data_IF_423435808800
#
_entry.id   IF_423435808800
#
_cell.length_a   1.000
_cell.length_b   1.000
_cell.length_c   1.000
_cell.angle_alpha   90.00
_cell.angle_beta   90.00
_cell.angle_gamma   90.00
#
_symmetry.space_group_name_H-M   'P 1'
#
loop_
_entity.id
_entity.type
_entity.pdbx_description
1 polymer ?
#
# COMPACT_ATOMS: atom_id res chain seq x y z
N UNK A 1 12.50 21.53 -36.83
CA UNK A 1 11.16 20.52 -37.37
C UNK A 1 10.41 21.49 -38.10
N UNK A 2 10.09 20.63 -39.57
CA UNK A 2 9.63 21.00 -40.85
C UNK A 2 8.33 21.03 -40.77
N UNK A 3 7.49 21.51 -41.62
CA UNK A 3 6.12 21.26 -41.43
C UNK A 3 5.34 19.71 -41.86
N UNK A 4 6.12 19.13 -43.09
CA UNK A 4 6.49 17.65 -43.33
C UNK A 4 6.64 16.74 -42.11
N UNK A 5 7.80 17.19 -41.71
CA UNK A 5 8.44 16.72 -40.14
C UNK A 5 7.08 16.52 -39.01
N UNK A 6 6.43 17.43 -38.59
CA UNK A 6 5.27 17.71 -38.07
C UNK A 6 3.94 16.78 -38.17
N UNK A 7 3.37 16.83 -39.95
CA UNK A 7 2.73 15.65 -39.87
C UNK A 7 2.82 14.28 -40.11
N UNK A 8 4.08 14.12 -40.29
CA UNK A 8 4.36 12.61 -39.97
C UNK A 8 4.48 12.15 -38.43
N UNK A 9 5.06 13.04 -37.76
CA UNK A 9 4.87 13.03 -35.66
C UNK A 9 3.45 12.81 -35.65
N UNK A 10 3.01 13.90 -35.95
CA UNK A 10 1.61 13.61 -35.47
C UNK A 10 0.57 12.35 -36.19
N UNK A 11 0.69 11.79 -37.40
CA UNK A 11 0.24 10.89 -38.28
C UNK A 11 0.61 9.32 -36.95
N UNK A 12 2.43 9.33 -36.75
CA UNK A 12 2.77 8.74 -36.15
C UNK A 12 2.15 8.41 -34.51
N UNK A 13 1.84 9.65 -33.77
CA UNK A 13 1.18 9.37 -32.31
C UNK A 13 0.20 9.22 -32.48
N UNK A 14 -0.42 9.87 -33.39
CA UNK A 14 -2.28 8.49 -33.65
C UNK A 14 -2.20 7.47 -33.87
N UNK A 15 -1.36 6.86 -34.76
CA UNK A 15 -0.96 5.77 -34.66
C UNK A 15 -1.02 5.04 -33.71
N UNK A 16 -0.49 5.57 -32.88
CA UNK A 16 -0.25 4.98 -31.30
C UNK A 16 -1.37 4.89 -30.33
N UNK A 17 -1.95 6.31 -30.26
CA UNK A 17 -3.24 6.48 -29.79
C UNK A 17 -4.22 5.86 -30.41
N UNK A 18 -4.62 5.85 -30.92
CA UNK A 18 -5.51 4.66 -31.63
C UNK A 18 -5.44 3.42 -31.16
N UNK A 19 -4.07 2.65 -31.04
CA UNK A 19 -4.24 0.86 -30.62
C UNK A 19 -4.07 1.12 -29.48
N UNK A 20 -3.71 2.07 -28.60
CA UNK A 20 -3.64 2.06 -27.09
C UNK A 20 -5.44 1.56 -26.73
N UNK A 21 -4.65 0.01 -25.20
CA UNK A 21 -6.36 -0.59 -24.56
C UNK A 21 -7.20 0.12 -24.34
N UNK A 22 -8.05 -0.10 -24.18
CA UNK A 22 -9.42 0.33 -23.17
C UNK A 22 -9.24 0.38 -21.85
N UNK A 23 -7.56 -0.07 -21.13
CA UNK A 23 -7.61 -0.94 -20.20
C UNK A 23 -7.34 0.30 -19.26
N UNK A 24 -6.83 0.02 -17.60
CA UNK A 24 -6.02 0.95 -16.39
C UNK A 24 -4.68 0.73 -16.88
N UNK A 25 -4.05 1.54 -16.43
CA UNK A 25 -3.07 1.43 -16.47
C UNK A 25 -1.32 3.08 -16.38
N UNK A 26 -0.21 3.20 -17.17
CA UNK A 26 0.36 4.17 -16.93
C UNK A 26 0.92 3.99 -18.38
N UNK A 27 0.96 5.68 -18.47
CA UNK A 27 1.67 5.98 -19.72
C UNK A 27 2.91 7.70 -19.65
N UNK A 28 3.60 6.78 -20.54
CA UNK A 28 4.97 7.55 -20.91
C UNK A 28 5.16 8.56 -21.54
N UNK A 29 4.88 9.91 -21.92
CA UNK A 29 5.46 10.52 -22.88
C UNK A 29 7.49 10.76 -22.58
N UNK A 30 7.82 10.47 -24.33
CA UNK A 30 9.40 10.82 -24.54
C UNK A 30 9.66 12.19 -25.10
N UNK A 31 10.62 12.12 -25.47
CA UNK A 31 11.14 14.19 -25.71
C UNK A 31 11.91 13.38 -27.16
N UNK A 32 12.13 13.89 -27.85
CA UNK A 32 13.48 13.75 -29.19
C UNK A 32 14.70 12.87 -28.33
N UNK A 33 15.37 13.11 -27.90
CA UNK A 33 16.29 12.82 -26.89
C UNK A 33 15.83 10.97 -26.05
N UNK A 34 14.43 10.59 -26.06
CA UNK A 34 14.65 9.53 -26.08
C UNK A 34 14.29 9.50 -24.09
N UNK A 35 14.25 10.48 -23.59
CA UNK A 35 14.05 10.73 -22.45
C UNK A 35 12.39 11.12 -21.84
N UNK A 36 11.78 10.04 -20.86
CA UNK A 36 10.60 10.31 -20.30
C UNK A 36 10.39 11.57 -19.53
N UNK A 37 9.55 12.69 -20.18
CA UNK A 37 9.23 13.75 -19.91
C UNK A 37 7.89 14.09 -19.33
N UNK A 38 7.30 12.88 -19.16
CA UNK A 38 5.92 13.09 -18.15
C UNK A 38 5.61 11.24 -18.20
N UNK A 39 5.05 11.18 -16.76
CA UNK A 39 4.23 9.77 -16.77
C UNK A 39 2.99 10.39 -15.83
N UNK A 40 1.64 9.49 -16.82
CA UNK A 40 0.40 9.48 -16.03
C UNK A 40 -0.28 8.45 -16.07
N UNK A 41 -1.52 8.02 -14.95
CA UNK A 41 -2.50 6.95 -14.76
C UNK A 41 -3.36 6.87 -15.67
N UNK A 42 -3.84 6.05 -16.08
CA UNK A 42 -5.03 6.16 -16.62
C UNK A 42 -6.07 4.94 -15.84
N UNK A 43 -7.19 5.31 -16.05
CA UNK A 43 -8.29 4.33 -15.57
C UNK A 43 -8.91 3.03 -17.08
N UNK A 44 -8.54 4.43 -18.34
CA UNK A 44 -8.62 3.73 -19.87
C UNK A 44 -7.63 4.73 -20.18
N UNK A 45 -6.54 3.55 -20.48
CA UNK A 45 -5.16 4.75 -21.51
C UNK A 45 -5.34 4.92 -22.56
N UNK A 46 -6.50 4.14 -23.42
CA UNK A 46 -6.79 4.97 -25.08
C UNK A 46 -7.73 6.46 -24.89
N UNK A 47 -8.63 6.19 -24.10
CA UNK A 47 -9.25 7.36 -23.81
C UNK A 47 -8.70 8.74 -23.18
N UNK A 48 -7.62 8.40 -22.31
CA UNK A 48 -7.02 8.85 -21.49
C UNK A 48 -6.02 9.77 -22.32
N UNK A 49 -5.11 9.25 -22.93
CA UNK A 49 -4.18 9.76 -23.92
C UNK A 49 -4.80 10.36 -25.04
N UNK A 50 -5.71 9.42 -25.33
CA UNK A 50 -6.67 10.15 -27.15
C UNK A 50 -7.07 11.97 -26.09
N UNK A 51 -7.52 12.26 -25.04
CA UNK A 51 -7.96 13.52 -24.66
C UNK A 51 -6.64 14.91 -24.59
N UNK A 52 -4.94 14.40 -24.32
CA UNK A 52 -4.09 15.21 -24.79
C UNK A 52 -4.23 15.76 -26.21
N UNK A 53 -4.70 14.95 -26.94
CA UNK A 53 -4.64 14.97 -28.43
C UNK A 53 -5.66 15.30 -29.25
N UNK A 54 -6.61 16.15 -28.81
CA UNK A 54 -7.91 16.48 -28.76
C UNK A 54 -7.61 18.05 -28.84
N UNK A 55 -8.59 18.50 -29.79
CA UNK A 55 -8.72 20.39 -30.03
C UNK A 55 -9.09 21.05 -29.35
N UNK A 56 -9.62 20.37 -28.07
CA UNK A 56 -10.74 20.74 -27.03
C UNK A 56 -9.60 21.45 -25.99
N UNK A 57 -9.61 22.29 -25.88
CA UNK A 57 -9.34 23.54 -24.50
C UNK A 57 -7.94 22.69 -23.61
N UNK A 58 -7.40 22.51 -24.16
CA UNK A 58 -5.72 22.45 -23.41
C UNK A 58 -5.37 23.50 -22.67
N UNK A 59 -4.76 23.37 -21.44
CA UNK A 59 -3.92 24.53 -20.77
C UNK A 59 -3.15 24.75 -21.16
N UNK A 60 -2.49 26.10 -20.91
CA UNK A 60 -1.03 26.48 -22.06
C UNK A 60 0.23 25.48 -21.36
N UNK A 61 -0.03 25.18 -20.17
CA UNK A 61 1.24 23.92 -19.73
C UNK A 61 0.66 22.72 -20.69
N UNK A 62 -0.73 22.14 -20.92
CA UNK A 62 -0.64 20.89 -21.49
C UNK A 62 0.14 21.02 -22.82
N UNK A 63 -0.67 22.29 -23.63
CA UNK A 63 0.12 22.24 -24.98
C UNK A 63 1.37 22.36 -25.47
N UNK A 64 2.35 23.14 -24.20
CA UNK A 64 3.63 22.95 -23.85
C UNK A 64 4.34 21.49 -23.75
N UNK A 65 3.63 20.80 -22.92
CA UNK A 65 3.76 18.92 -22.97
C UNK A 65 3.71 18.27 -24.30
N UNK A 66 2.61 18.52 -24.83
CA UNK A 66 1.92 18.00 -26.10
C UNK A 66 3.09 18.13 -27.06
N UNK A 67 3.59 19.66 -27.71
CA UNK A 67 4.19 20.00 -28.42
C UNK A 67 6.07 19.12 -28.50
N UNK A 68 6.12 18.63 -27.00
CA UNK A 68 7.17 18.12 -26.80
C UNK A 68 7.70 16.64 -27.36
N UNK A 69 6.60 15.82 -27.27
CA UNK A 69 6.40 14.74 -27.23
C UNK A 69 6.55 14.00 -28.50
N UNK A 70 7.69 13.16 -28.61
CA UNK A 70 8.23 12.51 -30.33
C UNK A 70 7.88 10.71 -29.99
N UNK A 71 7.49 10.16 -28.29
CA UNK A 71 6.97 8.80 -28.65
C UNK A 71 6.12 8.70 -27.46
N UNK A 72 5.16 7.81 -27.14
CA UNK A 72 4.44 7.31 -25.92
C UNK A 72 4.57 5.78 -25.79
N UNK A 73 5.01 5.42 -24.77
CA UNK A 73 4.92 4.11 -24.02
C UNK A 73 4.29 3.92 -23.39
N UNK A 74 3.49 3.09 -22.65
CA UNK A 74 2.47 2.63 -21.77
C UNK A 74 2.43 1.04 -21.20
N UNK A 75 2.02 0.91 -19.93
CA UNK A 75 2.18 -0.19 -19.07
C UNK A 75 0.93 -0.62 -18.74
N UNK A 76 -0.08 -1.81 -19.30
CA UNK A 76 -0.90 -1.93 -18.90
C UNK A 76 -1.03 -2.77 -17.11
N UNK A 77 -1.84 -2.45 -16.42
CA UNK A 77 -2.08 -2.93 -15.14
C UNK A 77 -3.68 -3.36 -15.14
N UNK A 78 -4.03 -4.06 -14.04
CA UNK A 78 -5.53 -4.98 -13.65
C UNK A 78 -6.33 -4.06 -12.99
N UNK A 79 -5.90 -2.79 -12.37
CA UNK A 79 -6.63 -2.08 -11.47
C UNK A 79 -6.17 -0.28 -11.66
N UNK A 80 -7.20 0.69 -11.20
CA UNK A 80 -6.40 2.07 -11.43
C UNK A 80 -5.86 1.97 -10.08
N UNK A 81 -6.37 1.22 -8.59
CA UNK A 81 -5.17 1.62 -7.87
C UNK A 81 -3.04 0.84 -8.06
N UNK A 82 -3.66 -0.16 -8.99
CA UNK A 82 -1.81 -0.49 -9.65
C UNK A 82 -1.01 0.36 -10.54
N UNK A 83 -2.32 1.14 -11.65
CA UNK A 83 -2.01 2.47 -11.61
C UNK A 83 -1.34 3.90 -11.42
N UNK A 84 -1.91 3.42 -10.42
CA UNK A 84 -1.65 4.72 -8.73
C UNK A 84 -0.17 4.71 -8.25
N UNK A 85 -0.08 3.19 -7.78
CA UNK A 85 1.37 2.75 -7.67
C UNK A 85 2.39 2.65 -8.60
N UNK A 86 1.83 2.75 -9.80
CA UNK A 86 3.16 2.43 -10.72
C UNK A 86 3.47 3.64 -11.36
N UNK A 87 2.26 4.56 -11.59
CA UNK A 87 2.60 6.47 -11.60
C UNK A 87 3.55 6.74 -10.41
N UNK A 88 3.35 6.72 -9.49
CA UNK A 88 3.68 6.84 -8.01
C UNK A 88 5.75 6.78 -8.33
N UNK A 89 5.43 5.29 -8.45
CA UNK A 89 7.27 4.77 -8.74
C UNK A 89 8.11 5.41 -9.94
N UNK A 90 7.29 5.30 -10.99
CA UNK A 90 7.64 5.76 -12.13
C UNK A 90 7.93 7.26 -12.32
N UNK A 91 7.70 7.75 -11.64
CA UNK A 91 7.91 9.59 -11.58
C UNK A 91 8.92 9.45 -10.65
N UNK A 92 9.32 8.92 -9.12
CA UNK A 92 9.87 9.02 -8.24
C UNK A 92 11.32 8.36 -9.11
N UNK A 93 11.44 7.22 -10.01
CA UNK A 93 12.37 7.13 -10.67
C UNK A 93 12.94 8.16 -11.82
N UNK A 94 11.97 8.25 -12.50
CA UNK A 94 12.53 9.04 -13.61
C UNK A 94 12.69 10.63 -13.79
N UNK A 95 11.87 11.20 -12.62
CA UNK A 95 11.98 12.41 -12.13
C UNK A 95 11.45 13.33 -13.03
N UNK A 96 10.23 13.17 -14.21
CA UNK A 96 9.95 13.93 -15.18
C UNK A 96 9.24 15.27 -15.12
N UNK A 97 10.20 16.07 -16.04
CA UNK A 97 10.40 17.69 -16.26
C UNK A 97 8.46 18.17 -15.94
N UNK A 98 7.74 17.40 -16.53
CA UNK A 98 6.49 17.90 -16.18
C UNK A 98 5.42 17.63 -15.65
N UNK A 99 5.95 16.34 -14.45
CA UNK A 99 5.18 16.26 -13.32
C UNK A 99 5.68 17.22 -12.07
N UNK A 100 4.79 17.74 -11.65
CA UNK A 100 4.91 18.28 -10.68
C UNK A 100 4.54 17.99 -9.26
N UNK A 101 3.25 17.39 -8.98
CA UNK A 101 3.34 16.44 -8.13
C UNK A 101 4.15 15.09 -7.93
N UNK A 102 4.06 14.39 -6.94
CA UNK A 102 4.96 12.81 -6.92
C UNK A 102 6.43 13.28 -6.66
N UNK A 103 6.85 13.96 -7.09
CA UNK A 103 8.13 14.53 -7.13
C UNK A 103 8.58 14.08 -5.92
N UNK A 104 8.34 14.63 -4.61
CA UNK A 104 9.05 14.61 -3.58
C UNK A 104 8.70 13.03 -2.99
N UNK A 105 9.78 12.89 -2.21
CA UNK A 105 10.22 11.83 -1.81
C UNK A 105 9.29 11.17 -0.83
N UNK A 106 8.03 11.91 -0.64
CA UNK A 106 7.03 11.08 0.06
C UNK A 106 6.17 9.73 -0.59
N UNK A 107 6.58 8.58 -0.22
CA UNK A 107 6.29 7.59 -0.12
C UNK A 107 4.92 7.05 0.26
N UNK A 108 3.58 6.36 -0.81
CA UNK A 108 2.56 5.83 0.01
C UNK A 108 3.15 5.49 1.43
N UNK A 109 2.02 5.84 2.57
CA UNK A 109 2.37 5.28 3.98
C UNK A 109 2.25 3.71 4.03
N UNK A 110 3.02 3.22 5.01
CA UNK A 110 3.22 1.94 5.83
C UNK A 110 2.91 2.06 6.97
N UNK A 111 2.14 0.93 7.74
CA UNK A 111 2.32 0.25 8.72
C UNK A 111 3.66 -0.25 9.39
N UNK A 112 4.46 0.15 10.47
CA UNK A 112 5.54 0.09 11.23
C UNK A 112 5.46 -0.72 12.10
N UNK A 113 5.61 -1.99 12.79
CA UNK A 113 5.58 -2.81 13.93
C UNK A 113 6.93 -3.00 14.13
N UNK A 114 7.58 -2.23 15.21
CA UNK A 114 9.29 -2.18 15.40
C UNK A 114 9.53 -3.41 15.60
N UNK A 115 11.14 -3.65 15.71
CA UNK A 115 11.12 -4.75 16.18
C UNK A 115 11.86 -4.19 17.60
N UNK A 116 11.15 -4.27 18.54
CA UNK A 116 12.02 -3.86 19.83
C UNK A 116 10.98 -5.42 21.01
N UNK A 117 11.20 -4.88 22.01
CA UNK A 117 11.36 -6.06 23.33
C UNK A 117 10.04 -5.58 23.52
N UNK A 118 9.37 -4.73 23.14
CA UNK A 118 7.90 -4.04 23.54
C UNK A 118 7.68 -3.17 21.93
N UNK A 119 6.83 -3.99 21.06
CA UNK A 119 6.58 -3.17 19.86
C UNK A 119 5.83 -2.03 19.45
N UNK A 120 6.51 -1.11 19.09
CA UNK A 120 5.29 -0.20 18.78
C UNK A 120 4.40 0.15 17.33
N UNK A 121 3.44 0.20 16.89
CA UNK A 121 2.71 -0.01 15.66
C UNK A 121 2.21 1.99 15.60
N UNK A 122 2.57 2.00 14.24
CA UNK A 122 2.96 3.43 13.54
C UNK A 122 2.72 3.44 12.42
N UNK A 123 2.31 4.58 11.93
CA UNK A 123 2.08 4.88 10.74
C UNK A 123 3.58 5.72 10.02
N UNK A 124 4.12 5.28 9.09
CA UNK A 124 5.13 5.92 8.53
C UNK A 124 5.34 5.86 7.01
N UNK A 125 6.05 6.55 6.52
CA UNK A 125 6.73 6.75 4.71
C UNK A 125 8.31 6.18 4.73
N UNK A 126 8.76 6.35 5.51
CA UNK A 126 10.43 5.94 6.10
C UNK A 126 10.44 3.95 6.09
N UNK A 127 10.69 3.57 5.25
CA UNK A 127 10.97 2.39 5.78
C UNK A 127 12.38 2.06 5.98
N UNK A 128 12.94 1.56 6.90
CA UNK A 128 13.85 1.42 7.52
C UNK A 128 14.36 -0.02 7.86
N UNK A 129 15.05 -1.06 6.71
CA UNK A 129 14.76 -2.47 6.91
C UNK A 129 15.19 -3.10 7.68
N UNK A 130 15.85 -3.16 8.97
CA UNK A 130 16.54 -2.92 10.36
C UNK A 130 15.45 -2.96 11.28
N UNK A 131 14.23 -1.69 11.28
CA UNK A 131 13.96 -1.32 12.57
C UNK A 131 12.64 -1.88 12.64
N UNK A 132 11.76 -2.92 11.86
CA UNK A 132 10.44 -3.45 12.43
C UNK A 132 10.03 -4.09 10.91
N UNK A 133 9.03 -4.85 10.82
CA UNK A 133 7.80 -5.28 10.22
C UNK A 133 6.95 -4.04 9.51
N UNK A 134 7.06 -4.10 8.24
CA UNK A 134 6.17 -3.58 7.45
C UNK A 134 4.90 -3.76 6.96
N UNK A 135 3.92 -2.80 6.78
CA UNK A 135 2.33 -3.51 5.92
C UNK A 135 2.33 -2.12 5.24
N UNK A 136 1.68 -2.57 4.02
CA UNK A 136 1.34 -1.54 3.05
C UNK A 136 2.34 -2.09 1.87
N UNK A 137 2.36 -0.90 1.02
CA UNK A 137 1.73 0.71 1.14
C UNK A 137 0.40 0.40 0.72
N UNK A 138 0.14 1.81 1.42
CA UNK A 138 -1.58 1.97 1.38
C UNK A 138 -1.63 3.15 0.72
N UNK A 139 -2.59 2.99 -0.33
CA UNK A 139 -2.51 4.00 -1.53
C UNK A 139 -4.16 4.84 -0.61
N UNK A 140 -5.06 4.76 0.07
CA UNK A 140 -5.69 4.69 0.86
C UNK A 140 -5.53 5.07 2.35
N UNK A 141 -5.62 6.65 2.14
CA UNK A 141 -5.01 6.99 4.14
C UNK A 141 -6.14 6.67 4.80
N UNK A 142 -7.57 6.99 4.33
CA UNK A 142 -8.77 6.82 5.72
C UNK A 142 -8.65 5.43 5.76
N UNK A 143 -8.16 4.42 5.23
CA UNK A 143 -8.52 2.94 5.45
C UNK A 143 -7.00 2.53 6.10
N UNK A 144 -6.02 3.01 5.60
CA UNK A 144 -4.57 2.78 6.99
C UNK A 144 -5.31 3.63 8.53
N UNK A 145 -5.76 4.79 8.30
CA UNK A 145 -6.09 5.57 9.54
C UNK A 145 -7.25 4.76 10.56
N UNK A 146 -8.07 4.24 9.82
CA UNK A 146 -9.21 2.85 10.13
C UNK A 146 -8.55 1.85 10.38
N UNK A 147 -7.82 1.12 10.51
CA UNK A 147 -6.55 0.26 10.66
C UNK A 147 -6.49 0.28 11.89
N UNK A 148 -5.35 1.69 12.18
CA UNK A 148 -4.62 2.26 13.09
C UNK A 148 -5.60 2.30 14.06
N UNK A 149 -6.70 2.71 14.09
CA UNK A 149 -7.79 3.06 14.92
C UNK A 149 -8.24 1.77 15.47
N UNK A 150 -8.70 0.59 14.94
CA UNK A 150 -9.45 -0.38 15.50
C UNK A 150 -8.30 -1.07 16.19
N UNK A 151 -7.05 -1.54 16.01
CA UNK A 151 -5.92 -2.08 16.42
C UNK A 151 -6.05 -1.36 17.80
N UNK A 152 -5.73 0.08 18.03
CA UNK A 152 -6.33 1.09 19.07
C UNK A 152 -6.98 0.44 19.84
N UNK A 153 -8.13 0.36 19.49
CA UNK A 153 -9.23 0.10 20.39
C UNK A 153 -9.32 -1.44 21.03
N UNK A 154 -9.06 -2.06 19.74
CA UNK A 154 -8.80 -3.76 20.40
C UNK A 154 -7.39 -3.54 21.54
N UNK A 155 -6.30 -3.37 21.64
CA UNK A 155 -5.04 -3.78 21.82
C UNK A 155 -4.76 -2.37 22.67
N UNK A 156 -4.72 -2.49 23.94
CA UNK A 156 -4.13 -1.00 24.79
C UNK A 156 -2.81 -1.32 24.54
N UNK A 157 -1.67 -0.86 23.48
CA UNK A 157 -0.66 -0.64 23.32
C UNK A 157 0.19 0.11 23.19
N UNK A 158 1.62 0.52 23.77
CA UNK A 158 2.26 1.63 23.75
C UNK A 158 2.51 2.82 22.53
N UNK A 159 2.55 3.87 23.00
CA UNK A 159 2.72 4.82 22.07
C UNK A 159 3.92 5.88 22.20
N UNK A 160 4.71 5.36 23.54
CA UNK A 160 5.51 6.24 24.07
C UNK A 160 7.09 5.56 23.56
N UNK A 161 8.02 6.38 23.36
CA UNK A 161 9.22 6.06 22.42
C UNK A 161 10.90 5.99 23.66
N UNK A 162 10.27 5.62 25.26
CA UNK A 162 10.93 4.64 25.84
C UNK A 162 11.68 3.81 25.28
N UNK A 163 12.84 3.49 25.73
CA UNK A 163 13.80 2.32 25.29
C UNK A 163 13.01 1.17 26.90
N UNK A 164 12.66 0.24 26.55
CA UNK A 164 11.78 -0.18 27.33
C UNK A 164 12.69 -1.93 27.50
N UNK A 165 14.14 -2.10 28.20
CA UNK A 165 14.35 -2.95 28.27
C UNK A 165 14.36 -3.31 29.50
N UNK A 166 14.50 -4.76 30.09
CA UNK A 166 14.20 -5.38 31.58
C UNK A 166 14.97 -5.19 32.51
N UNK A 167 16.19 -4.05 32.31
CA UNK A 167 17.04 -3.49 33.20
C UNK A 167 15.92 -1.98 33.75
N UNK A 168 15.51 -1.31 32.36
CA UNK A 168 14.77 -0.64 32.65
C UNK A 168 14.02 -0.22 33.28
N UNK A 169 12.96 -1.44 33.65
CA UNK A 169 11.81 -2.11 33.83
C UNK A 169 11.93 -1.86 35.46
N UNK A 170 12.98 -3.12 35.50
CA UNK A 170 13.24 -3.22 36.84
C UNK A 170 13.78 -2.34 37.89
N UNK A 171 14.55 -1.18 36.73
CA UNK A 171 15.29 -0.15 38.02
C UNK A 171 14.15 1.32 38.38
N UNK A 172 12.89 1.49 37.91
CA UNK A 172 11.61 2.02 37.45
C UNK A 172 11.84 3.53 37.36
N UNK A 173 12.92 3.07 36.31
CA UNK A 173 13.33 4.46 35.49
C UNK A 173 12.55 5.01 34.92
N UNK A 174 11.02 4.48 34.43
CA UNK A 174 9.69 5.58 33.99
C UNK A 174 8.70 5.59 34.79
N UNK A 175 7.84 6.53 34.83
CA UNK A 175 6.94 6.98 34.92
C UNK A 175 5.75 6.93 34.37
N UNK A 176 4.59 6.51 34.46
CA UNK A 176 3.38 6.53 33.90
C UNK A 176 2.82 7.51 33.51
N UNK A 177 2.59 7.46 32.26
CA UNK A 177 2.21 8.81 30.84
C UNK A 177 0.46 8.54 30.75
N UNK A 178 0.21 10.06 30.41
CA UNK A 178 -0.97 9.63 30.19
C UNK A 178 -2.21 9.01 29.47
N UNK A 179 -1.33 8.27 28.54
CA UNK A 179 -2.06 6.87 27.96
C UNK A 179 -1.91 5.88 28.25
N UNK A 180 -1.30 5.55 29.99
CA UNK A 180 -1.99 4.92 30.81
C UNK A 180 -2.98 4.72 31.54
N UNK A 181 -3.10 6.50 32.22
CA UNK A 181 -3.95 6.72 32.85
C UNK A 181 -5.56 6.75 31.96
N UNK A 182 -5.47 7.05 31.07
CA UNK A 182 -7.16 6.81 30.24
C UNK A 182 -7.15 5.61 29.36
N UNK A 183 -6.20 4.11 30.20
CA UNK A 183 -6.16 2.90 29.37
C UNK A 183 -6.04 2.42 28.34
N UNK A 184 -5.30 3.66 27.29
CA UNK A 184 -4.69 3.12 26.39
C UNK A 184 -3.39 2.18 25.71
N UNK A 185 -2.74 2.57 27.33
CA UNK A 185 -1.88 1.50 27.71
C UNK A 185 -1.71 0.78 29.20
N UNK A 186 -1.54 -0.62 28.96
CA UNK A 186 -1.42 -1.00 30.46
C UNK A 186 -0.19 -1.07 31.24
N UNK A 187 0.66 0.01 30.73
CA UNK A 187 2.11 0.44 31.12
C UNK A 187 3.35 -0.56 31.45
N UNK A 188 3.83 -1.22 30.42
CA UNK A 188 4.83 -2.06 30.21
C UNK A 188 6.21 -1.65 30.80
N UNK A 189 6.13 0.28 30.64
CA UNK A 189 7.27 0.37 31.42
C UNK A 189 7.33 0.78 32.82
N UNK A 190 6.54 0.12 33.31
CA UNK A 190 6.54 -0.16 35.13
C UNK A 190 6.06 -1.26 35.54
N UNK A 191 6.05 -2.24 34.57
CA UNK A 191 5.89 -4.02 34.59
C UNK A 191 4.69 -4.31 34.90
N UNK A 192 3.67 -3.34 34.83
CA UNK A 192 2.09 -3.99 34.69
C UNK A 192 1.59 -4.32 33.55
N UNK A 193 2.59 -5.01 32.58
CA UNK A 193 1.70 -5.91 31.99
C UNK A 193 3.32 -6.72 31.48
N UNK A 194 3.93 -8.12 31.53
CA UNK A 194 4.26 -9.09 30.89
C UNK A 194 4.59 -8.76 29.96
N UNK A 195 5.67 -9.41 29.16
CA UNK A 195 5.88 -9.29 27.87
C UNK A 195 5.20 -10.04 27.16
N UNK A 196 4.83 -11.43 27.95
CA UNK A 196 4.35 -12.62 26.68
C UNK A 196 2.74 -12.14 26.53
N UNK A 197 2.23 -11.12 26.92
CA UNK A 197 0.80 -10.84 27.34
C UNK A 197 0.72 -9.71 26.09
N UNK A 198 2.42 -8.89 26.34
CA UNK A 198 1.76 -7.93 25.47
C UNK A 198 2.14 -8.34 24.08
N UNK A 199 3.17 -9.15 23.54
CA UNK A 199 3.26 -9.82 22.66
C UNK A 199 2.54 -10.71 21.79
N UNK A 200 1.70 -11.25 22.73
CA UNK A 200 -0.01 -11.68 22.20
C UNK A 200 -0.39 -10.60 21.52
N UNK A 201 -0.79 -9.81 22.07
CA UNK A 201 -1.42 -8.52 21.19
C UNK A 201 -1.04 -7.98 19.91
N UNK A 202 0.46 -8.03 19.91
CA UNK A 202 1.16 -7.79 19.33
C UNK A 202 1.27 -8.89 17.43
N UNK A 203 0.94 -10.01 17.87
CA UNK A 203 0.51 -10.80 17.48
C UNK A 203 -0.20 -10.74 16.63
N UNK A 204 -1.27 -10.97 17.31
CA UNK A 204 -2.98 -10.41 16.77
C UNK A 204 -3.29 -9.25 15.89
N UNK A 205 -2.55 -8.04 16.27
CA UNK A 205 -2.33 -7.16 15.42
C UNK A 205 -1.92 -6.91 14.41
N UNK A 206 -0.30 -8.10 14.19
CA UNK A 206 0.06 -8.14 12.88
C UNK A 206 -1.18 -8.86 11.93
N UNK A 207 -1.61 -10.12 12.14
CA UNK A 207 -2.83 -11.08 11.86
C UNK A 207 -3.88 -9.59 10.96
N UNK A 208 -4.20 -8.78 11.88
CA UNK A 208 -5.11 -8.03 11.78
C UNK A 208 -4.78 -7.08 10.47
N UNK A 209 -3.07 -6.49 10.29
CA UNK A 209 -2.99 -5.79 9.44
C UNK A 209 -2.39 -6.85 8.12
N UNK A 210 -2.50 -8.49 8.10
CA UNK A 210 -2.45 -8.86 6.94
C UNK A 210 -3.74 -9.14 6.47
N UNK A 211 -4.35 -8.65 6.58
CA UNK A 211 -6.15 -8.57 6.69
C UNK A 211 -7.09 -10.05 7.38
N UNK A 212 -6.73 -10.94 7.92
CA UNK A 212 -6.93 -12.23 8.90
C UNK A 212 -8.05 -11.89 9.82
N UNK A 213 -8.70 -10.45 9.61
CA UNK A 213 -9.96 -10.03 10.46
C UNK A 213 -11.08 -11.86 10.89
N UNK A 214 -10.89 -12.33 9.87
CA UNK A 214 -12.21 -12.86 9.77
C UNK A 214 -11.81 -14.21 10.33
N UNK A 215 -10.43 -14.95 10.67
CA UNK A 215 -10.05 -15.98 11.28
C UNK A 215 -9.89 -15.38 13.26
N UNK A 216 -9.99 -13.62 13.47
CA UNK A 216 -9.56 -13.04 14.61
C UNK A 216 -11.36 -12.97 15.24
N UNK A 217 -11.89 -12.88 14.27
CA UNK A 217 -13.46 -12.88 14.69
C UNK A 217 -13.80 -14.00 15.19
N UNK A 218 -13.53 -15.35 14.41
CA UNK A 218 -14.02 -16.97 14.86
C UNK A 218 -13.44 -17.35 16.14
N UNK A 219 -12.38 -16.30 16.21
CA UNK A 219 -11.13 -16.82 17.15
C UNK A 219 -12.09 -16.39 18.41
N UNK A 220 -12.29 -14.94 18.20
CA UNK A 220 -12.85 -14.08 19.71
C UNK A 220 -14.40 -14.77 19.57
N UNK A 221 -15.00 -15.05 18.79
CA UNK A 221 -16.23 -15.82 18.90
C UNK A 221 -16.32 -17.09 19.81
N UNK A 222 -15.19 -18.38 19.74
CA UNK A 222 -14.86 -18.91 20.37
C UNK A 222 -14.40 -18.74 21.89
N UNK A 223 -13.95 -17.97 22.32
CA UNK A 223 -13.63 -17.18 23.47
C UNK A 223 -14.20 -17.07 24.33
N UNK A 224 -15.39 -16.02 23.77
CA UNK A 224 -16.98 -15.46 24.28
C UNK A 224 -17.80 -16.59 24.66
N UNK A 225 -17.81 -17.81 23.81
CA UNK A 225 -18.60 -18.50 24.33
C UNK A 225 -18.21 -19.36 25.36
N UNK A 226 -16.89 -19.55 25.43
CA UNK A 226 -15.98 -20.63 26.57
C UNK A 226 -15.90 -19.50 27.91
N UNK A 227 -16.32 -18.44 27.56
CA UNK A 227 -16.09 -17.63 28.79
C UNK A 227 -17.64 -17.35 29.61
N UNK A 228 -18.45 -17.44 28.37
CA UNK A 228 -19.69 -17.68 28.97
C UNK A 228 -20.20 -18.54 29.49
N UNK A 229 -19.73 -19.78 29.27
CA UNK A 229 -20.26 -21.56 29.94
C UNK A 229 -19.88 -21.41 30.66
N UNK A 230 -18.50 -20.38 31.49
CA UNK A 230 -17.61 -20.60 32.33
C UNK A 230 -18.20 -19.59 33.39
N UNK A 231 -19.57 -19.02 32.94
CA UNK A 231 -20.25 -17.98 33.93
C UNK A 231 -19.54 -16.40 33.91
N UNK A 232 -18.19 -16.31 33.03
CA UNK A 232 -17.54 -15.27 33.32
C UNK A 232 -18.26 -14.41 32.22
N UNK A 233 -19.08 -13.76 32.47
CA UNK A 233 -19.85 -12.48 31.34
C UNK A 233 -19.42 -11.84 31.18
N UNK A 234 -18.46 -10.90 32.66
CA UNK A 234 -18.17 -9.42 32.17
C UNK A 234 -16.95 -9.54 30.98
N UNK A 235 -15.84 -10.51 31.52
CA UNK A 235 -14.88 -10.99 30.27
C UNK A 235 -15.37 -11.30 29.06
N UNK A 236 -16.68 -12.37 29.07
CA UNK A 236 -17.40 -12.36 27.55
C UNK A 236 -17.78 -11.48 27.35
N UNK A 237 -18.18 -10.43 27.56
CA UNK A 237 -18.75 -9.32 27.16
C UNK A 237 -17.68 -7.84 26.53
N UNK A 238 -16.40 -8.00 27.53
CA UNK A 238 -15.15 -7.42 26.90
C UNK A 238 -14.76 -8.27 25.57
N UNK A 239 -15.22 -9.37 25.37
CA UNK A 239 -14.81 -9.60 23.81
C UNK A 239 -15.90 -9.69 23.03
N UNK A 240 -17.26 -9.55 23.04
CA UNK A 240 -17.54 -9.48 22.57
C UNK A 240 -17.55 -7.62 21.82
N UNK A 241 -17.75 -7.33 22.84
CA UNK A 241 -17.42 -5.86 22.07
C UNK A 241 -16.10 -5.60 21.04
N UNK A 242 -15.06 -6.29 21.37
CA UNK A 242 -13.90 -6.27 20.91
C UNK A 242 -14.26 -7.16 19.31
N UNK A 243 -15.02 -8.18 19.11
CA UNK A 243 -15.81 -8.84 18.10
C UNK A 243 -16.54 -8.02 17.07
N UNK A 244 -17.55 -7.11 17.84
CA UNK A 244 -18.38 -6.13 17.09
C UNK A 244 -17.35 -4.78 16.56
N UNK A 245 -16.39 -4.67 16.82
CA UNK A 245 -15.52 -3.56 16.60
C UNK A 245 -14.34 -4.70 14.61
N UNK A 246 -14.42 -5.42 15.42
CA UNK A 246 -14.20 -6.37 14.08
C UNK A 246 -14.98 -5.88 12.52
N UNK A 247 -16.18 -6.67 12.81
CA UNK A 247 -16.94 -6.72 12.42
C UNK A 247 -17.59 -5.86 11.67
N UNK A 248 -17.76 -4.72 12.47
CA UNK A 248 -17.85 -3.20 12.22
C UNK A 248 -16.64 -2.91 11.17
N UNK A 249 -15.91 -3.05 11.34
CA UNK A 249 -14.31 -2.43 10.55
C UNK A 249 -14.77 -3.46 8.94
N UNK A 250 -15.33 -5.26 9.09
CA UNK A 250 -15.50 -5.57 8.19
C UNK A 250 -16.35 -5.15 6.96
N UNK A 251 -17.13 -4.81 7.74
CA UNK A 251 -18.56 -4.42 7.07
C UNK A 251 -18.65 -3.05 6.12
N UNK A 252 -17.59 -2.05 6.44
CA UNK A 252 -17.08 -1.05 5.99
C UNK A 252 -15.76 -1.16 4.79
N UNK A 253 -15.22 -2.36 5.13
CA UNK A 253 -14.09 -2.46 3.76
C UNK A 253 -14.73 -3.02 2.60
N UNK A 254 -14.83 -2.22 2.04
CA UNK A 254 -15.38 -3.06 0.23
C UNK A 254 -14.39 -4.05 -0.07
N UNK A 255 -15.38 -5.32 0.09
CA UNK A 255 -15.02 -6.77 0.03
C UNK A 255 -14.96 -6.68 -1.31
N UNK A 256 -13.87 -6.83 -2.05
CA UNK A 256 -13.27 -6.99 -3.41
C UNK A 256 -14.16 -8.53 -3.95
N UNK A 257 -13.97 -9.21 -3.31
CA UNK A 257 -14.46 -10.62 -3.61
C UNK A 257 -14.42 -11.43 -2.29
N UNK A 258 -15.94 -12.39 -2.16
CA UNK A 258 -15.95 -13.32 -1.22
C UNK A 258 -15.61 -14.60 -1.23
N UNK A 259 -15.14 -15.05 -2.55
CA UNK A 259 -14.49 -16.08 -3.27
C UNK A 259 -12.77 -16.50 -3.02
N UNK A 260 -12.53 -15.19 -2.71
CA UNK A 260 -11.06 -15.37 -3.33
C UNK A 260 -10.25 -15.13 -1.72
N UNK A 261 -10.03 -15.99 -1.33
CA UNK A 261 -9.50 -16.75 0.05
C UNK A 261 -7.78 -16.45 -0.47
N UNK A 262 -6.94 -15.53 1.00
CA UNK A 262 -5.17 -15.68 0.78
C UNK A 262 -4.75 -16.33 -0.27
N UNK A 263 -4.44 -15.45 -1.96
CA UNK A 263 -4.00 -15.59 -2.99
C UNK A 263 -3.24 -14.80 -3.23
N UNK A 264 -1.69 -15.41 -3.56
CA UNK A 264 -0.78 -14.28 -3.99
C UNK A 264 -0.92 -14.24 -5.65
N UNK A 265 -0.88 -13.36 -5.76
CA UNK A 265 -1.25 -13.20 -7.71
C UNK A 265 0.14 -12.39 -8.35
N UNK A 266 0.49 -13.04 -9.05
CA UNK A 266 2.00 -12.59 -9.67
C UNK A 266 1.43 -12.18 -10.85
N UNK A 267 2.13 -10.96 -11.80
CA UNK A 267 1.79 -10.82 -13.14
C UNK A 267 3.19 -10.11 -13.27
N UNK A 268 3.58 -10.37 -14.70
CA UNK A 268 4.26 -10.06 -15.62
C UNK A 268 4.24 -9.60 -16.60
N UNK A 269 5.00 -8.11 -16.79
CA UNK A 269 5.03 -7.69 -18.56
C UNK A 269 6.27 -6.97 -18.70
N UNK A 270 7.07 -7.52 -19.76
CA UNK A 270 8.60 -7.36 -20.14
C UNK A 270 8.33 -6.91 -21.18
N UNK A 271 9.47 -6.04 -21.47
CA UNK A 271 10.31 -5.28 -22.74
C UNK A 271 11.36 -6.38 -23.31
N UNK A 272 11.99 -6.09 -23.87
CA UNK A 272 13.68 -6.40 -25.10
C UNK A 272 14.63 -6.27 -23.49
N UNK A 273 14.44 -5.45 -22.48
CA UNK A 273 15.97 -4.98 -21.53
C UNK A 273 15.18 -5.17 -20.33
N UNK A 274 14.05 -5.26 -19.91
CA UNK A 274 13.55 -5.03 -18.68
C UNK A 274 12.13 -6.07 -18.50
N UNK A 275 12.08 -6.63 -17.19
CA UNK A 275 10.29 -7.17 -16.79
C UNK A 275 9.78 -6.35 -15.72
N UNK A 276 8.75 -5.96 -15.63
CA UNK A 276 7.85 -5.68 -14.50
C UNK A 276 7.38 -6.70 -13.92
N UNK A 277 7.31 -6.95 -12.50
CA UNK A 277 6.59 -8.10 -12.15
C UNK A 277 5.62 -7.36 -10.99
N UNK A 278 4.64 -8.00 -10.89
CA UNK A 278 3.66 -7.30 -9.86
C UNK A 278 3.14 -8.43 -9.05
N UNK A 279 3.49 -8.36 -7.53
CA UNK A 279 2.94 -8.87 -6.63
C UNK A 279 1.79 -8.67 -6.15
N UNK A 280 0.54 -9.13 -5.82
CA UNK A 280 -0.75 -8.77 -5.28
C UNK A 280 -0.68 -10.04 -3.96
N UNK A 281 -0.62 -9.40 -2.62
CA UNK A 281 -1.30 -10.37 -1.46
C UNK A 281 -2.44 -10.23 -1.34
N UNK A 282 -3.68 -10.90 -1.84
CA UNK A 282 -5.38 -10.79 -1.64
C UNK A 282 -5.32 -11.52 -0.18
N UNK A 283 -6.33 -11.37 0.76
CA UNK A 283 -6.33 -12.07 1.80
C UNK A 283 -8.07 -11.19 2.33
N UNK A 284 -9.15 -12.40 2.60
CA UNK A 284 -10.02 -12.32 2.50
C UNK A 284 -10.20 -11.35 1.92
N UNK A 285 -10.47 -11.13 0.48
CA UNK A 285 -10.85 -10.73 -0.72
C UNK A 285 -10.47 -9.05 -0.56
N UNK A 286 -9.74 -8.83 -0.27
CA UNK A 286 -9.24 -7.63 -0.31
C UNK A 286 -7.52 -7.71 -0.44
N UNK A 287 -7.00 -6.36 -1.28
CA UNK A 287 -5.68 -6.65 -1.84
C UNK A 287 -4.85 -5.60 -0.28
N UNK A 288 -4.06 -6.75 0.58
CA UNK A 288 -3.30 -6.15 1.35
C UNK A 288 -1.87 -6.04 0.88
N UNK A 289 -0.99 -6.46 -0.01
CA UNK A 289 -0.26 -6.55 -0.14
C UNK A 289 0.19 -6.21 -1.41
N UNK A 290 0.89 -4.98 -2.08
CA UNK A 290 1.09 -4.76 -3.66
C UNK A 290 2.64 -4.51 -3.94
N UNK A 291 2.82 -5.26 -4.60
CA UNK A 291 4.83 -4.68 -4.71
C UNK A 291 4.49 -4.58 -6.16
N UNK A 292 5.20 -3.71 -7.00
CA UNK A 292 6.04 -3.83 -8.73
C UNK A 292 7.31 -3.65 -7.79
N UNK A 293 7.88 -5.28 -8.58
CA UNK A 293 9.96 -5.16 -8.94
C UNK A 293 9.94 -4.57 -10.24
N UNK A 294 10.99 -4.17 -10.50
CA UNK A 294 12.08 -4.00 -12.20
C UNK A 294 12.80 -5.27 -12.14
N UNK A 295 13.04 -5.49 -13.24
CA UNK A 295 14.35 -6.55 -13.27
C UNK A 295 14.65 -6.54 -14.45
N UNK A 296 16.06 -6.02 -14.74
CA UNK A 296 16.68 -5.74 -15.79
C UNK A 296 17.41 -7.29 -16.55
N UNK A 297 16.48 -7.61 -17.37
CA UNK A 297 17.18 -8.46 -18.20
C UNK A 297 18.42 -9.37 -18.28
N UNK A 298 19.17 -9.62 -18.12
CA UNK A 298 20.87 -10.12 -18.53
C UNK A 298 20.71 -10.95 -19.88
N UNK A 299 20.27 -11.99 -20.21
CA UNK A 299 20.04 -12.46 -21.46
C UNK A 299 18.60 -12.66 -22.10
N UNK A 300 18.30 -13.28 -22.84
CA UNK A 300 16.74 -13.37 -23.40
C UNK A 300 15.80 -14.20 -22.23
N UNK A 301 15.88 -14.07 -21.02
CA UNK A 301 14.79 -14.62 -20.15
C UNK A 301 13.67 -14.98 -20.62
N UNK A 302 12.83 -15.74 -20.47
CA UNK A 302 11.15 -16.22 -20.62
C UNK A 302 10.27 -15.48 -19.42
N UNK A 303 9.53 -15.13 -19.62
CA UNK A 303 8.41 -14.95 -18.33
C UNK A 303 8.20 -16.08 -17.54
N UNK A 304 8.25 -17.22 -17.62
CA UNK A 304 8.07 -18.19 -16.61
C UNK A 304 9.58 -18.17 -15.61
N UNK A 305 11.07 -17.86 -16.64
CA UNK A 305 12.17 -18.06 -15.73
C UNK A 305 12.66 -16.84 -14.78
N UNK A 306 12.15 -15.78 -15.06
CA UNK A 306 11.65 -14.74 -14.19
C UNK A 306 10.97 -14.93 -13.28
N UNK A 307 10.03 -15.89 -13.62
CA UNK A 307 9.17 -16.41 -11.77
C UNK A 307 9.40 -17.49 -10.75
N UNK A 308 10.11 -17.97 -11.47
CA UNK A 308 10.82 -19.35 -10.86
C UNK A 308 12.25 -19.05 -10.13
#
# INVERSE_FOLDING_TARGET
MTAAEREKLDTYLRGIVLNLPETPGCYQYLNEDGEIIYVGKAKNLKRRVYSYFSKEQQSRKTAMLVNKIRDIKYIVVKSEEDALLLENNLIKRYQPHYNVLLKDDKTYPSICVTNEPFPRIFKTRNIIHKAGSYFGPYSHIPTLNALLELIKSLYPLRTCRHILTEENIRTGKFNVCLEYHIKNCKGPCIGQQSREEYMKSIQEAKEILKGNTAEIGRNMLKEMQFLASEMRFEEAQAIKKKYELIEGFRSRSEVVSNTLHNIDVFSIEDDESSAYINYLHVSNGCINQAFTFEYKKRINETPEELLS
#
